data_IF_522525155428
#
_entry.id   IF_522525155428
#
_cell.length_a   1.000
_cell.length_b   1.000
_cell.length_c   1.000
_cell.angle_alpha   90.00
_cell.angle_beta   90.00
_cell.angle_gamma   90.00
#
_symmetry.space_group_name_H-M   'P 1'
#
loop_
_entity.id
_entity.type
_entity.pdbx_description
1 polymer ?
#
# COMPACT_ATOMS: atom_id res chain seq x y z
N UNK A 1 3.08 4.59 68.61
CA UNK A 1 2.83 5.25 67.62
C UNK A 1 3.10 4.97 66.25
N UNK A 2 1.75 4.50 65.66
CA UNK A 2 1.72 4.70 63.97
C UNK A 2 0.30 5.11 63.91
N UNK A 3 -0.21 6.80 63.17
CA UNK A 3 -1.64 6.34 62.69
C UNK A 3 -1.87 5.96 61.79
N UNK A 4 -3.53 5.72 61.65
CA UNK A 4 -4.07 5.59 60.17
C UNK A 4 -3.97 6.60 58.64
N UNK A 5 -3.89 6.26 57.49
CA UNK A 5 -4.79 7.02 56.23
C UNK A 5 -4.97 5.90 55.43
N UNK A 6 -5.92 5.22 54.77
CA UNK A 6 -6.29 4.41 53.28
C UNK A 6 -7.66 4.81 53.17
N UNK A 7 -7.69 6.09 52.67
CA UNK A 7 -9.53 6.82 52.15
C UNK A 7 -9.14 7.79 51.35
N UNK A 8 -7.88 8.22 50.65
CA UNK A 8 -7.58 9.52 50.12
C UNK A 8 -8.05 8.74 48.34
N UNK A 9 -7.17 7.79 47.74
CA UNK A 9 -7.40 6.98 46.07
C UNK A 9 -8.75 7.13 45.69
N UNK A 10 -9.92 6.70 45.92
CA UNK A 10 -10.84 5.74 45.74
C UNK A 10 -11.59 6.83 45.65
N UNK A 11 -12.23 8.16 46.58
CA UNK A 11 -12.77 9.37 46.03
C UNK A 11 -12.52 10.47 45.05
N UNK A 12 -11.11 10.71 44.75
CA UNK A 12 -10.72 11.19 43.35
C UNK A 12 -10.97 10.47 42.21
N UNK A 13 -11.50 9.32 41.74
CA UNK A 13 -11.43 8.60 40.55
C UNK A 13 -13.43 8.72 40.70
N UNK A 14 -13.95 8.72 41.69
CA UNK A 14 -15.33 9.15 41.47
C UNK A 14 -15.88 10.12 41.07
N UNK A 15 -15.39 10.77 41.75
CA UNK A 15 -15.38 12.64 41.35
C UNK A 15 -15.41 13.20 40.40
N UNK A 16 -14.18 12.60 39.44
CA UNK A 16 -13.62 12.95 38.27
C UNK A 16 -14.26 12.40 37.29
N UNK A 17 -15.44 10.79 37.52
CA UNK A 17 -16.41 10.49 36.46
C UNK A 17 -17.89 10.65 36.53
N UNK A 18 -18.00 11.44 37.60
CA UNK A 18 -19.28 12.15 38.05
C UNK A 18 -19.30 13.66 36.95
N UNK A 19 -18.16 14.40 37.17
CA UNK A 19 -17.82 15.86 36.35
C UNK A 19 -18.63 15.21 35.01
N UNK A 20 -17.83 13.99 34.35
CA UNK A 20 -17.92 13.84 32.77
C UNK A 20 -19.45 13.57 32.26
N UNK A 21 -20.62 13.36 33.63
CA UNK A 21 -21.71 12.67 32.94
C UNK A 21 -22.86 13.79 33.12
N UNK A 22 -22.05 15.14 33.81
CA UNK A 22 -22.72 16.37 33.42
C UNK A 22 -22.45 17.85 32.86
N UNK A 23 -22.35 16.98 31.40
CA UNK A 23 -22.44 18.26 30.47
C UNK A 23 -23.26 19.59 30.76
N UNK A 24 -22.78 20.37 30.07
CA UNK A 24 -23.59 21.64 29.68
C UNK A 24 -24.21 21.84 28.88
N UNK A 25 -25.89 21.82 28.87
CA UNK A 25 -26.81 21.72 28.20
C UNK A 25 -26.90 22.95 27.11
N UNK A 26 -25.65 22.82 25.96
CA UNK A 26 -25.55 23.66 24.74
C UNK A 26 -26.52 23.16 23.80
N UNK A 27 -27.19 24.01 23.45
CA UNK A 27 -28.73 23.66 22.22
C UNK A 27 -27.83 22.97 21.59
N UNK A 28 -28.92 21.80 20.77
CA UNK A 28 -28.19 21.31 19.45
C UNK A 28 -28.82 22.45 17.89
N UNK A 29 -27.23 22.70 18.05
CA UNK A 29 -26.85 23.21 16.60
C UNK A 29 -26.58 22.25 15.88
N UNK A 30 -28.01 21.78 14.81
CA UNK A 30 -28.00 20.85 13.85
C UNK A 30 -26.59 20.69 12.75
N UNK A 31 -25.50 19.90 13.48
CA UNK A 31 -23.86 20.23 12.66
C UNK A 31 -24.66 19.94 11.25
N UNK A 32 -24.15 20.94 10.45
CA UNK A 32 -24.12 20.43 8.48
C UNK A 32 -23.70 19.51 8.70
N UNK A 33 -24.51 18.28 7.71
CA UNK A 33 -23.85 16.98 7.44
C UNK A 33 -22.18 17.09 7.01
N UNK A 34 -21.72 16.65 7.29
CA UNK A 34 -20.20 16.64 6.96
C UNK A 34 -20.30 16.14 5.77
N UNK A 35 -19.12 17.29 4.94
CA UNK A 35 -19.57 16.92 3.16
C UNK A 35 -19.04 15.24 2.68
N UNK A 36 -19.75 14.25 2.45
CA UNK A 36 -20.06 13.03 2.58
C UNK A 36 -18.66 12.53 2.04
N UNK A 37 -17.61 12.21 2.49
CA UNK A 37 -16.40 11.72 2.34
C UNK A 37 -16.47 11.17 1.17
N UNK A 38 -15.61 11.80 0.19
CA UNK A 38 -15.51 10.96 -1.13
C UNK A 38 -15.22 9.06 -0.55
N UNK A 39 -15.72 8.19 -1.43
CA UNK A 39 -15.17 6.61 -1.46
C UNK A 39 -13.46 7.05 -1.55
N UNK A 40 -13.20 6.64 -0.47
CA UNK A 40 -11.29 5.62 -0.43
C UNK A 40 -11.13 5.47 -2.57
N UNK A 41 -10.12 6.52 -2.60
CA UNK A 41 -9.33 6.06 -3.87
C UNK A 41 -8.57 5.18 -4.24
N UNK A 42 -8.24 4.00 -4.67
CA UNK A 42 -7.23 3.55 -4.68
C UNK A 42 -6.98 3.42 -5.97
N UNK A 43 -5.51 3.19 -6.76
CA UNK A 43 -5.05 2.67 -8.05
C UNK A 43 -3.77 2.44 -7.78
N UNK A 44 -4.46 0.75 -8.60
CA UNK A 44 -3.02 -0.14 -8.40
C UNK A 44 -2.28 -0.07 -9.80
N UNK A 45 -1.04 -0.44 -9.56
CA UNK A 45 -0.29 -0.03 -11.10
C UNK A 45 0.39 -2.24 -11.07
N UNK A 46 0.12 -2.22 -11.87
CA UNK A 46 0.91 -3.87 -12.90
C UNK A 46 1.54 -3.18 -13.49
N UNK A 47 2.28 -4.32 -14.08
CA UNK A 47 3.32 -4.39 -15.07
C UNK A 47 4.54 -4.75 -15.15
N UNK A 48 5.10 -5.31 -15.95
CA UNK A 48 6.57 -5.91 -15.94
C UNK A 48 7.93 -5.23 -15.56
N UNK A 49 8.72 -6.26 -14.99
CA UNK A 49 10.19 -4.64 -14.58
C UNK A 49 10.37 -3.96 -15.47
N UNK A 50 10.85 -2.99 -15.51
CA UNK A 50 11.14 -1.61 -16.31
C UNK A 50 10.26 -0.82 -17.24
N UNK A 51 8.59 -1.72 -17.07
CA UNK A 51 7.75 -0.72 -17.54
C UNK A 51 7.44 0.67 -17.47
N UNK A 52 8.25 1.15 -16.40
CA UNK A 52 7.55 2.57 -15.92
C UNK A 52 6.27 2.78 -15.02
N UNK A 53 6.39 1.48 -14.27
CA UNK A 53 5.34 1.84 -12.79
C UNK A 53 6.04 2.49 -12.16
N UNK A 54 6.87 2.61 -11.54
CA UNK A 54 7.61 3.66 -10.41
C UNK A 54 7.28 4.67 -10.63
N UNK A 55 7.60 5.07 -11.87
CA UNK A 55 7.26 6.60 -12.72
C UNK A 55 5.98 6.79 -12.91
N UNK A 56 4.92 6.34 -13.09
CA UNK A 56 3.78 6.72 -13.18
C UNK A 56 2.79 6.73 -11.51
N UNK A 57 3.12 5.70 -10.68
CA UNK A 57 3.26 5.64 -9.58
C UNK A 57 3.45 6.98 -8.64
N UNK A 58 4.48 7.61 -9.07
CA UNK A 58 5.09 8.81 -8.35
C UNK A 58 4.39 10.39 -8.94
N UNK A 59 4.32 9.73 -10.85
CA UNK A 59 3.78 11.16 -10.67
C UNK A 59 2.30 11.05 -10.51
N UNK A 60 1.46 10.15 -10.57
CA UNK A 60 0.30 9.80 -10.30
C UNK A 60 -0.26 10.78 -8.08
N UNK A 61 0.77 9.92 -7.25
CA UNK A 61 0.76 9.92 -6.06
C UNK A 61 0.83 12.33 -6.36
N UNK A 62 1.96 12.70 -6.40
CA UNK A 62 1.69 13.75 -6.74
C UNK A 62 0.66 14.82 -7.41
N UNK A 63 0.14 13.88 -8.84
CA UNK A 63 -0.98 14.98 -9.05
C UNK A 63 -2.41 14.65 -8.27
N UNK A 64 -2.75 13.03 -7.72
CA UNK A 64 -3.46 13.28 -7.02
C UNK A 64 -3.48 13.40 -5.58
N UNK A 65 -2.45 14.34 -4.80
CA UNK A 65 -2.57 14.20 -3.32
C UNK A 65 -2.63 12.48 -3.06
N UNK A 66 -2.39 12.05 -3.20
CA UNK A 66 -2.52 10.19 -2.82
C UNK A 66 -1.11 9.69 -1.85
N UNK A 67 -1.54 8.73 -0.96
CA UNK A 67 -0.55 8.66 -0.38
C UNK A 67 0.22 6.83 -1.50
N UNK A 68 1.29 6.69 -1.73
CA UNK A 68 1.84 5.28 -2.04
C UNK A 68 2.37 4.04 -1.02
N UNK A 69 2.07 3.12 -1.18
CA UNK A 69 2.50 2.31 -0.29
C UNK A 69 2.49 1.44 -1.24
N UNK A 70 3.06 0.05 -0.85
CA UNK A 70 3.45 -1.51 -1.34
C UNK A 70 3.12 -2.74 -0.85
N UNK A 71 2.46 -3.70 -1.28
CA UNK A 71 2.73 -4.82 -0.80
C UNK A 71 3.81 -5.47 -0.15
N UNK A 72 5.04 -5.11 -1.14
CA UNK A 72 6.21 -5.47 -0.28
C UNK A 72 6.99 -4.67 0.67
N UNK A 73 6.21 -3.62 0.89
CA UNK A 73 6.97 -2.42 2.06
C UNK A 73 6.85 -3.25 3.40
N UNK A 74 6.44 -4.10 3.94
CA UNK A 74 7.01 -4.34 4.85
C UNK A 74 7.81 -5.52 4.73
N UNK A 75 7.93 -6.36 3.80
CA UNK A 75 9.09 -7.41 3.68
C UNK A 75 10.19 -6.13 3.42
N UNK A 76 10.49 -5.52 2.51
CA UNK A 76 11.74 -4.77 2.46
C UNK A 76 12.21 -4.03 3.69
N UNK A 77 11.10 -3.76 4.75
CA UNK A 77 11.58 -3.07 6.01
C UNK A 77 12.08 -4.08 6.97
N UNK A 78 11.54 -5.44 7.02
CA UNK A 78 12.09 -6.84 7.63
C UNK A 78 13.41 -7.05 7.06
N UNK A 79 13.07 -7.58 5.33
CA UNK A 79 15.07 -7.89 4.97
C UNK A 79 16.02 -6.56 5.40
N UNK A 80 15.70 -5.28 5.18
CA UNK A 80 16.45 -4.22 5.44
C UNK A 80 16.95 -4.45 7.08
N UNK A 81 16.10 -4.51 7.94
CA UNK A 81 16.41 -4.72 9.37
C UNK A 81 17.29 -5.76 9.24
N UNK A 82 16.92 -7.00 8.53
CA UNK A 82 17.88 -8.18 9.14
C UNK A 82 19.25 -7.79 8.90
N UNK A 83 19.07 -7.70 7.34
CA UNK A 83 20.36 -7.56 6.80
C UNK A 83 21.25 -6.01 7.41
N UNK A 84 20.90 -5.50 8.34
CA UNK A 84 21.63 -4.14 8.63
C UNK A 84 21.81 -2.69 8.15
N UNK A 85 20.91 -2.98 6.92
CA UNK A 85 20.61 -2.46 5.48
C UNK A 85 19.46 -1.11 5.99
N UNK A 86 19.85 0.23 5.57
CA UNK A 86 18.78 0.72 4.92
C UNK A 86 18.14 1.04 3.94
N UNK A 87 16.45 1.14 3.29
CA UNK A 87 16.02 0.46 2.57
C UNK A 87 16.74 1.19 1.30
N UNK A 88 17.21 2.02 1.17
CA UNK A 88 18.38 2.71 -0.33
C UNK A 88 19.01 1.40 -0.58
N UNK A 89 19.77 1.28 0.53
CA UNK A 89 21.12 -0.18 0.62
C UNK A 89 20.77 -1.24 -0.02
N UNK A 90 19.54 -1.67 0.63
CA UNK A 90 18.78 -2.55 0.06
C UNK A 90 18.46 -3.05 -0.90
N UNK A 91 18.08 -1.46 -2.07
CA UNK A 91 17.41 -1.56 -3.69
C UNK A 91 18.75 -1.42 -4.31
N UNK A 92 20.00 -0.63 -3.55
CA UNK A 92 20.92 -1.37 -4.53
C UNK A 92 21.85 -2.52 -4.56
N UNK A 93 21.89 -3.22 -3.83
CA UNK A 93 22.52 -4.34 -3.43
C UNK A 93 21.66 -5.67 -3.10
N UNK A 94 19.97 -5.29 -3.84
CA UNK A 94 19.01 -6.51 -3.66
C UNK A 94 19.39 -7.48 -4.73
N UNK A 95 20.49 -7.34 -5.55
CA UNK A 95 20.82 -8.44 -6.77
C UNK A 95 21.92 -9.09 -5.97
N UNK A 96 22.94 -8.60 -5.15
CA UNK A 96 24.36 -8.70 -4.47
C UNK A 96 23.91 -9.96 -3.81
N UNK A 97 25.08 -10.95 -3.44
CA UNK A 97 25.10 -12.25 -2.52
C UNK A 97 25.40 -11.53 -1.27
N UNK A 98 24.55 -12.50 -0.56
CA UNK A 98 25.32 -11.70 0.88
C UNK A 98 26.12 -12.68 1.40
N UNK A 99 27.43 -12.31 2.23
CA UNK A 99 28.85 -12.97 2.23
C UNK A 99 28.71 -14.15 3.01
N UNK A 100 27.88 -13.78 4.31
CA UNK A 100 27.66 -15.02 4.90
C UNK A 100 25.97 -16.13 4.56
N UNK A 101 25.78 -15.70 3.72
CA UNK A 101 24.37 -16.64 3.30
C UNK A 101 24.90 -17.22 1.97
N UNK A 102 26.33 -17.38 1.55
CA UNK A 102 26.59 -17.95 0.53
C UNK A 102 26.15 -17.00 -1.28
N UNK A 103 25.11 -17.75 -1.85
CA UNK A 103 25.19 -17.45 -3.38
C UNK A 103 23.35 -16.57 -2.91
N UNK A 104 22.96 -16.79 -1.52
CA UNK A 104 21.53 -16.37 -1.50
C UNK A 104 21.59 -14.52 -1.42
N UNK A 105 20.69 -13.64 -2.21
CA UNK A 105 20.65 -12.45 -2.42
C UNK A 105 19.31 -11.62 -1.70
N UNK A 106 19.47 -10.60 -1.30
CA UNK A 106 18.31 -9.57 -0.32
C UNK A 106 17.14 -10.05 -1.33
N UNK A 107 17.09 -9.72 -2.38
CA UNK A 107 16.17 -10.21 -3.26
C UNK A 107 15.38 -11.90 -2.99
N UNK A 108 16.35 -12.70 -3.11
CA UNK A 108 15.97 -13.85 -2.82
C UNK A 108 15.08 -14.21 -1.46
N UNK A 109 15.80 -13.21 -0.24
CA UNK A 109 14.97 -13.37 0.84
C UNK A 109 13.24 -12.84 1.07
N UNK A 110 13.64 -11.80 -0.35
CA UNK A 110 12.14 -11.16 -0.01
C UNK A 110 11.28 -11.82 -0.92
N UNK A 111 11.48 -12.59 -1.92
CA UNK A 111 10.90 -13.71 -2.72
C UNK A 111 10.43 -14.54 -1.78
N UNK A 112 11.45 -15.54 -1.15
CA UNK A 112 10.85 -16.65 -0.01
C UNK A 112 9.85 -15.97 0.62
N UNK A 113 10.41 -15.38 1.59
CA UNK A 113 9.31 -14.58 2.88
C UNK A 113 8.02 -14.13 1.81
N UNK A 114 8.11 -13.59 1.37
CA UNK A 114 6.82 -13.12 0.47
C UNK A 114 5.45 -14.24 0.03
N UNK A 115 6.19 -15.07 -1.12
CA UNK A 115 5.80 -16.28 -1.20
C UNK A 115 5.35 -17.37 -0.44
N UNK A 116 6.51 -18.18 -0.06
CA UNK A 116 6.50 -19.20 0.64
C UNK A 116 6.58 -19.27 2.45
N UNK A 117 6.75 -18.61 2.86
CA UNK A 117 6.36 -18.20 4.08
C UNK A 117 5.07 -17.25 4.14
N UNK A 118 4.77 -16.18 3.56
CA UNK A 118 4.13 -15.09 3.89
C UNK A 118 2.36 -15.87 3.01
N UNK A 119 2.72 -16.09 1.96
CA UNK A 119 1.30 -16.50 1.40
C UNK A 119 1.05 -18.04 1.61
N UNK A 120 1.95 -18.89 1.48
CA UNK A 120 1.47 -20.47 1.79
C UNK A 120 1.61 -20.81 2.92
N UNK A 121 2.79 -20.30 3.85
CA UNK A 121 2.71 -21.10 5.30
C UNK A 121 1.89 -20.56 6.41
N UNK A 122 1.48 -18.76 5.78
CA UNK A 122 0.77 -18.04 7.19
C UNK A 122 -0.68 -17.56 6.68
N UNK A 123 -0.52 -16.64 5.60
CA UNK A 123 -2.44 -16.39 4.89
C UNK A 123 -2.01 -15.73 3.68
N UNK A 124 -2.99 -16.19 2.27
CA UNK A 124 -3.03 -16.30 1.13
C UNK A 124 -3.03 -14.49 1.17
N UNK A 125 -4.01 -13.55 2.10
CA UNK A 125 -4.11 -12.31 1.99
C UNK A 125 -3.03 -11.70 2.94
N UNK A 126 -2.12 -11.91 3.34
CA UNK A 126 -1.60 -11.39 4.75
C UNK A 126 -1.12 -10.21 3.66
N UNK A 127 -0.32 -9.61 3.27
CA UNK A 127 -0.10 -9.01 2.35
C UNK A 127 -0.86 -8.15 1.85
N UNK A 128 -2.14 -8.40 1.36
CA UNK A 128 -3.75 -7.74 1.25
C UNK A 128 -3.90 -7.19 2.44
N UNK A 129 -4.27 -7.72 2.99
CA UNK A 129 -4.93 -7.04 4.66
C UNK A 129 -3.72 -6.22 5.50
N UNK A 130 -2.53 -6.23 4.92
CA UNK A 130 -1.45 -5.59 5.55
C UNK A 130 -1.42 -4.06 4.80
N UNK A 131 -1.42 -4.34 3.69
CA UNK A 131 -1.77 -2.98 2.81
C UNK A 131 -2.74 -1.79 3.09
N UNK A 132 -3.92 -2.68 3.17
CA UNK A 132 -5.05 -1.84 3.82
C UNK A 132 -5.32 -1.12 4.68
N UNK A 133 -4.86 -2.11 5.66
CA UNK A 133 -4.60 -1.70 7.35
C UNK A 133 -3.72 -0.15 7.11
N UNK A 134 -2.40 0.24 5.96
CA UNK A 134 -1.71 1.17 6.18
C UNK A 134 -2.52 2.06 5.47
N UNK A 135 -3.00 1.92 4.40
CA UNK A 135 -3.63 2.78 3.06
C UNK A 135 -5.33 3.07 3.32
N UNK A 136 -5.40 2.71 4.94
CA UNK A 136 -7.18 3.30 5.46
C UNK A 136 -7.82 3.89 4.59
N UNK A 137 -7.64 5.51 3.88
CA UNK A 137 -8.02 6.42 3.12
C UNK A 137 -7.73 6.36 1.60
N UNK A 138 -7.34 5.51 1.03
CA UNK A 138 -7.14 5.06 -0.50
C UNK A 138 -5.60 5.32 -0.56
N UNK A 139 -5.06 5.52 -1.67
CA UNK A 139 -3.29 5.77 -2.00
C UNK A 139 -3.52 4.97 -3.38
N UNK A 140 -1.98 5.11 -4.42
CA UNK A 140 -1.60 3.93 -4.73
C UNK A 140 -0.58 3.15 -4.65
N UNK A 141 -0.77 2.07 -5.52
CA UNK A 141 0.22 1.07 -5.25
C UNK A 141 0.66 0.33 -6.18
N UNK A 142 1.50 0.35 -6.08
CA UNK A 142 2.81 0.19 -7.19
C UNK A 142 3.29 -1.25 -8.16
N UNK A 143 2.91 -2.20 -7.23
CA UNK A 143 3.54 -2.92 -7.52
C UNK A 143 2.52 -4.27 -7.13
N UNK A 144 1.08 -4.32 -7.82
CA UNK A 144 0.10 -5.07 -8.22
C UNK A 144 0.82 -6.49 -8.91
N UNK A 145 1.03 -7.92 -8.68
CA UNK A 145 1.35 -9.16 -9.50
C UNK A 145 0.17 -9.68 -8.86
N UNK A 146 -0.39 -10.17 -8.08
CA UNK A 146 -1.58 -11.10 -8.03
C UNK A 146 -2.83 -10.90 -8.58
N UNK A 147 -3.61 -12.10 -8.91
CA UNK A 147 -4.90 -11.71 -8.84
C UNK A 147 -6.01 -10.97 -7.77
N UNK A 148 -5.43 -11.58 -6.13
CA UNK A 148 -5.97 -11.37 -5.30
C UNK A 148 -5.97 -10.51 -4.71
N UNK A 149 -5.07 -9.39 -5.17
CA UNK A 149 -4.56 -8.51 -4.73
C UNK A 149 -4.83 -7.43 -5.71
N UNK A 150 -4.95 -7.40 -6.97
CA UNK A 150 -6.53 -6.37 -8.06
C UNK A 150 -7.65 -7.01 -7.46
N UNK A 151 -8.44 -8.13 -7.31
CA UNK A 151 -9.58 -8.10 -6.99
C UNK A 151 -10.04 -7.12 -4.94
N UNK A 152 -8.92 -7.10 -4.80
CA UNK A 152 -9.20 -6.48 -3.68
C UNK A 152 -8.43 -5.10 -3.31
N UNK A 153 -8.48 -4.16 -4.56
CA UNK A 153 -8.34 -2.84 -4.97
C UNK A 153 -9.73 -2.84 -5.60
N UNK A 154 -10.52 -4.10 -6.21
CA UNK A 154 -11.76 -3.89 -6.80
C UNK A 154 -12.52 -3.69 -6.00
N UNK A 155 -12.64 -4.63 -5.05
CA UNK A 155 -13.75 -4.86 -4.14
C UNK A 155 -13.87 -3.51 -3.07
N UNK A 156 -12.99 -2.71 -3.79
CA UNK A 156 -13.01 -1.21 -2.63
C UNK A 156 -13.48 -0.07 -3.45
N UNK A 157 -13.91 -0.60 -4.48
CA UNK A 157 -13.91 0.41 -5.76
C UNK A 157 -13.00 1.12 -6.77
N UNK A 158 -11.95 0.52 -6.19
CA UNK A 158 -10.63 0.92 -6.84
C UNK A 158 -10.67 0.05 -8.50
N UNK A 159 -9.39 1.19 -9.27
CA UNK A 159 -8.92 0.53 -10.08
C UNK A 159 -7.67 0.11 -10.23
N UNK A 160 -7.16 -1.17 -11.71
CA UNK A 160 -5.66 -1.36 -11.43
C UNK A 160 -5.40 -1.15 -13.10
N UNK A 161 -4.61 -0.65 -13.21
CA UNK A 161 -3.31 -0.01 -14.39
C UNK A 161 -2.37 -0.86 -14.58
N UNK A 162 -2.51 -1.11 -15.68
CA UNK A 162 -1.24 -1.94 -16.46
C UNK A 162 -0.29 -0.77 -17.56
N UNK A 163 0.92 -1.06 -17.03
CA UNK A 163 1.85 0.06 -17.77
C UNK A 163 2.66 -1.06 -18.42
N UNK A 164 2.44 -1.36 -19.84
CA UNK A 164 3.14 -1.49 -20.79
C UNK A 164 4.25 -0.92 -22.09
N UNK A 165 5.61 -0.98 -21.99
CA UNK A 165 6.58 -0.87 -22.74
C UNK A 165 6.68 -1.35 -23.89
N UNK A 166 6.81 -0.24 -25.01
CA UNK A 166 6.78 -1.37 -26.63
C UNK A 166 8.08 -1.44 -26.89
N UNK A 167 8.34 -2.74 -27.54
CA UNK A 167 9.68 -2.89 -27.87
C UNK A 167 10.40 -4.05 -26.57
N UNK A 168 9.50 -3.95 -25.44
CA UNK A 168 10.27 -5.13 -24.47
C UNK A 168 8.88 -6.10 -24.44
N UNK A 169 8.90 -6.76 -25.43
CA UNK A 169 7.93 -7.88 -25.37
C UNK A 169 8.28 -8.65 -24.24
N UNK A 170 7.03 -9.94 -23.97
CA UNK A 170 7.29 -10.57 -22.98
C UNK A 170 8.05 -11.89 -22.99
N UNK A 171 9.29 -11.61 -23.52
CA UNK A 171 10.44 -12.47 -24.33
C UNK A 171 10.67 -13.22 -22.90
N UNK A 172 10.85 -12.34 -21.47
CA UNK A 172 11.43 -13.49 -20.13
C UNK A 172 10.41 -14.82 -20.12
N UNK A 173 10.74 -15.84 -20.77
CA UNK A 173 10.42 -17.51 -20.66
C UNK A 173 10.27 -17.73 -19.44
N UNK A 174 11.08 -17.18 -17.90
CA UNK A 174 11.04 -17.40 -17.01
C UNK A 174 10.08 -17.47 -15.91
N UNK A 175 8.99 -18.40 -16.08
CA UNK A 175 7.97 -18.98 -15.48
C UNK A 175 7.75 -18.55 -13.57
N UNK A 176 7.96 -17.08 -13.23
CA UNK A 176 7.44 -16.69 -12.31
C UNK A 176 6.94 -14.86 -12.46
N UNK A 177 7.05 -14.51 -13.70
CA UNK A 177 5.65 -13.20 -14.10
C UNK A 177 4.80 -13.84 -14.97
N UNK A 178 3.77 -14.28 -13.92
CA UNK A 178 2.31 -14.15 -14.61
C UNK A 178 1.70 -13.22 -14.48
N UNK A 179 1.93 -12.43 -16.00
CA UNK A 179 0.87 -11.60 -16.17
C UNK A 179 -0.39 -11.58 -15.19
N UNK A 180 -0.41 -9.98 -14.82
CA UNK A 180 -2.10 -10.29 -14.10
C UNK A 180 -2.95 -10.94 -15.46
N UNK A 181 -4.43 -11.14 -14.83
CA UNK A 181 -5.33 -11.40 -16.04
C UNK A 181 -5.99 -10.43 -16.65
N UNK A 182 -6.27 -10.09 -18.20
CA UNK A 182 -6.59 -8.82 -18.61
C UNK A 182 -8.01 -8.66 -18.37
N UNK A 183 -8.68 -9.31 -17.95
CA UNK A 183 -9.96 -9.12 -17.10
C UNK A 183 -9.89 -8.22 -15.30
N UNK A 184 -8.42 -8.16 -15.41
CA UNK A 184 -8.47 -7.55 -13.94
C UNK A 184 -7.99 -6.75 -14.07
N UNK A 185 -7.47 -5.61 -15.27
CA UNK A 185 -7.17 -4.50 -15.41
C UNK A 185 -8.15 -3.36 -16.14
N UNK A 186 -8.34 -2.59 -15.48
CA UNK A 186 -9.18 -1.51 -15.79
C UNK A 186 -9.05 -0.48 -17.15
N UNK A 187 -7.52 -0.38 -17.19
CA UNK A 187 -6.82 0.83 -18.08
C UNK A 187 -5.36 0.09 -18.35
N UNK A 188 -5.15 0.39 -19.26
CA UNK A 188 -3.91 -0.21 -20.25
C UNK A 188 -3.31 1.33 -20.26
N UNK A 189 -1.83 1.43 -20.17
CA UNK A 189 -1.28 2.56 -20.60
C UNK A 189 0.08 2.21 -21.07
N UNK A 190 0.28 2.72 -22.30
CA UNK A 190 1.58 2.64 -23.31
C UNK A 190 2.95 3.40 -22.21
N UNK A 191 3.93 3.32 -22.11
CA UNK A 191 5.24 4.00 -21.67
C UNK A 191 6.02 3.76 -22.56
N UNK A 192 6.15 4.66 -24.14
CA UNK A 192 6.32 4.79 -25.47
C UNK A 192 6.85 6.99 -25.92
N UNK A 193 6.83 7.56 -24.28
CA UNK A 193 6.95 8.92 -24.64
C UNK A 193 7.64 9.05 -23.34
N UNK A 194 7.26 10.38 -23.15
CA UNK A 194 8.17 11.30 -21.80
C UNK A 194 7.32 10.57 -20.74
N UNK A 195 7.86 10.64 -19.20
CA UNK A 195 7.48 10.53 -18.23
C UNK A 195 5.81 11.82 -17.87
N UNK A 196 6.04 13.01 -18.14
CA UNK A 196 4.82 13.17 -18.17
C UNK A 196 3.94 13.09 -18.92
N UNK A 197 3.91 12.81 -20.16
CA UNK A 197 2.90 11.75 -21.50
C UNK A 197 2.45 10.63 -20.57
N UNK A 198 2.89 10.39 -20.03
CA UNK A 198 2.82 8.67 -19.42
C UNK A 198 1.75 8.91 -18.14
N UNK A 199 2.08 10.27 -17.64
CA UNK A 199 1.39 10.38 -16.01
C UNK A 199 -0.01 11.24 -16.61
N UNK A 200 0.49 12.12 -18.07
CA UNK A 200 -1.00 12.82 -18.94
C UNK A 200 -2.62 11.78 -18.83
N UNK A 201 -1.92 11.10 -19.87
CA UNK A 201 -2.49 9.90 -20.50
C UNK A 201 -2.90 9.02 -19.10
N UNK A 202 -2.24 8.57 -18.61
CA UNK A 202 -3.31 7.77 -17.06
C UNK A 202 -4.58 8.87 -17.00
N UNK A 203 -4.16 10.34 -16.36
CA UNK A 203 -5.25 11.25 -15.61
C UNK A 203 -6.35 11.17 -16.42
N UNK A 204 -6.29 11.43 -17.86
CA UNK A 204 -7.23 11.42 -19.05
C UNK A 204 -8.35 10.43 -18.94
N UNK A 205 -7.61 9.16 -18.87
CA UNK A 205 -8.52 7.85 -18.71
C UNK A 205 -9.12 8.00 -17.54
N UNK A 206 -8.46 7.99 -16.20
CA UNK A 206 -9.33 8.00 -15.02
C UNK A 206 -10.07 9.47 -14.47
N UNK A 207 -10.31 10.13 -15.26
CA UNK A 207 -11.39 11.44 -15.61
C UNK A 207 -12.33 11.14 -16.55
N UNK A 208 -11.57 10.54 -17.93
CA UNK A 208 -13.07 10.62 -18.64
C UNK A 208 -13.64 9.32 -18.05
N UNK A 209 -13.31 7.86 -16.95
CA UNK A 209 -14.49 7.51 -16.74
C UNK A 209 -15.16 7.56 -15.51
N UNK A 210 -14.77 8.57 -15.07
CA UNK A 210 -15.59 9.78 -13.41
C UNK A 210 -15.10 8.64 -12.46
N UNK A 211 -13.41 8.63 -12.65
CA UNK A 211 -12.83 7.87 -11.45
C UNK A 211 -12.21 9.13 -10.12
N UNK A 212 -12.24 9.96 -11.19
CA UNK A 212 -11.05 11.25 -10.45
C UNK A 212 -12.08 12.35 -10.57
#
# INVERSE_FOLDING_TARGET
>A
MIPASLDSGHRMIADTLAAFRAGPAVGSIALRAAPQARPPLYIGIAGSRRAGKDTLANGLASALALPCDSFAAPLRQFVASLLGLSLRELDSRKEDAIDWLAELTPRHLMQTAGSEWGRDRIHPELWVRSLFARLPAGGLVPDVRFANEAHAIHRRGGVVIRVNRPGHGAHDTRASEQSLPDELVDIEVSNDGSQADLVRRTLDQLLSRGLI
#
